data_IF_138407534505
#
_entry.id   IF_138407534505
#
_cell.length_a   1.000
_cell.length_b   1.000
_cell.length_c   1.000
_cell.angle_alpha   90.00
_cell.angle_beta   90.00
_cell.angle_gamma   90.00
#
_symmetry.space_group_name_H-M   'P 1'
#
loop_
_entity.id
_entity.type
_entity.pdbx_description
1 polymer ?
#
# COMPACT_ATOMS: atom_id res chain seq x y z
N UNK A 1 10.94 -35.35 -26.13
CA UNK A 1 10.38 -35.86 -27.55
C UNK A 1 9.47 -34.75 -28.34
N UNK A 2 8.52 -34.45 -28.26
CA UNK A 2 7.89 -32.92 -29.29
C UNK A 2 8.85 -31.86 -29.02
N UNK A 3 9.54 -31.62 -28.61
CA UNK A 3 10.71 -30.28 -28.39
C UNK A 3 11.83 -30.23 -28.92
N UNK A 4 12.61 -31.65 -28.94
CA UNK A 4 13.49 -31.93 -29.84
C UNK A 4 13.03 -32.18 -31.04
N UNK A 5 11.90 -32.78 -31.69
CA UNK A 5 11.46 -32.47 -32.88
C UNK A 5 12.10 -31.39 -33.37
N UNK A 6 11.06 -30.39 -32.71
CA UNK A 6 10.80 -29.05 -33.16
C UNK A 6 12.05 -28.07 -33.18
N UNK A 7 13.02 -28.37 -32.15
CA UNK A 7 14.49 -28.02 -32.38
C UNK A 7 15.51 -28.73 -33.61
N UNK A 8 15.25 -29.87 -33.71
CA UNK A 8 16.19 -30.42 -34.73
C UNK A 8 15.36 -30.36 -35.96
N UNK A 9 13.95 -30.24 -36.35
CA UNK A 9 13.20 -29.50 -37.37
C UNK A 9 13.85 -28.30 -38.07
N UNK A 10 13.96 -27.31 -37.13
CA UNK A 10 14.44 -25.64 -36.97
C UNK A 10 15.77 -25.89 -37.62
N UNK A 11 16.48 -26.63 -36.63
CA UNK A 11 17.72 -26.33 -37.48
C UNK A 11 18.19 -27.32 -38.65
N UNK A 12 17.20 -28.69 -38.96
CA UNK A 12 17.40 -28.96 -40.72
C UNK A 12 16.95 -28.28 -41.55
N UNK A 13 15.67 -27.17 -41.31
CA UNK A 13 15.13 -26.31 -42.34
C UNK A 13 16.30 -24.89 -42.36
N UNK A 14 17.05 -24.66 -41.12
CA UNK A 14 18.08 -23.70 -41.59
C UNK A 14 19.16 -24.24 -42.10
N UNK A 15 19.58 -25.44 -42.26
CA UNK A 15 20.62 -26.29 -42.65
C UNK A 15 20.22 -26.19 -44.47
N UNK A 16 18.95 -26.54 -44.44
CA UNK A 16 18.53 -26.82 -45.90
C UNK A 16 17.84 -25.44 -46.85
N UNK A 17 17.65 -24.34 -46.14
CA UNK A 17 17.54 -23.37 -46.28
C UNK A 17 19.18 -22.37 -46.74
N UNK A 18 19.92 -22.53 -45.81
CA UNK A 18 21.11 -22.95 -46.18
C UNK A 18 21.86 -22.86 -47.09
N UNK A 19 21.79 -24.39 -47.53
CA UNK A 19 21.89 -25.35 -48.92
C UNK A 19 21.41 -24.80 -50.20
N UNK A 20 19.78 -24.68 -50.04
CA UNK A 20 19.38 -24.27 -51.27
C UNK A 20 19.22 -22.52 -51.70
N UNK A 21 20.12 -21.63 -50.87
CA UNK A 21 20.25 -20.31 -51.11
C UNK A 21 21.37 -19.91 -51.98
N UNK A 22 22.28 -21.21 -51.79
CA UNK A 22 24.00 -20.80 -52.78
C UNK A 22 23.76 -20.85 -54.02
N UNK A 23 22.40 -21.25 -54.86
CA UNK A 23 21.95 -20.97 -56.31
C UNK A 23 21.90 -19.74 -56.25
N UNK A 24 22.19 -18.88 -56.76
CA UNK A 24 21.78 -17.48 -57.70
C UNK A 24 20.90 -16.84 -57.30
N UNK A 25 21.42 -16.35 -56.61
CA UNK A 25 20.68 -14.44 -55.98
C UNK A 25 21.49 -13.77 -56.29
N UNK A 26 20.60 -12.36 -57.28
CA UNK A 26 21.69 -11.34 -57.97
C UNK A 26 22.29 -10.47 -56.89
N UNK A 27 22.98 -9.80 -57.39
CA UNK A 27 24.13 -8.90 -56.31
C UNK A 27 22.82 -7.84 -55.46
N UNK A 28 22.45 -8.12 -54.27
CA UNK A 28 21.14 -7.25 -53.72
C UNK A 28 22.20 -5.97 -53.18
N UNK A 29 22.13 -5.07 -53.88
CA UNK A 29 23.51 -3.83 -53.02
C UNK A 29 22.82 -4.05 -51.64
N UNK A 30 23.94 -4.43 -50.88
CA UNK A 30 24.09 -4.14 -48.77
C UNK A 30 23.44 -2.65 -48.62
N UNK A 31 22.31 -2.61 -48.54
CA UNK A 31 21.03 -1.70 -47.45
C UNK A 31 22.77 -1.61 -46.51
N UNK A 32 22.88 -0.18 -46.18
CA UNK A 32 23.69 0.00 -45.31
C UNK A 32 22.82 -0.14 -44.22
N UNK A 33 22.96 -1.54 -43.30
CA UNK A 33 22.15 -1.98 -42.47
C UNK A 33 22.57 -0.76 -41.06
N UNK A 34 21.75 0.33 -41.23
CA UNK A 34 21.97 1.29 -39.91
C UNK A 34 22.08 0.18 -38.44
N UNK A 35 23.30 0.48 -37.63
CA UNK A 35 24.04 -0.05 -36.64
C UNK A 35 22.58 0.28 -35.63
N UNK A 36 21.96 -1.22 -35.17
CA UNK A 36 21.10 -0.92 -34.14
C UNK A 36 21.36 -0.38 -33.02
N UNK A 37 22.12 -0.57 -32.50
CA UNK A 37 23.16 0.75 -31.56
C UNK A 37 22.82 2.03 -31.78
N UNK A 38 22.97 2.54 -33.02
CA UNK A 38 22.84 3.81 -33.46
C UNK A 38 21.54 4.19 -33.23
N UNK A 39 20.70 3.60 -33.82
CA UNK A 39 19.32 3.73 -33.73
C UNK A 39 18.34 3.97 -32.09
N UNK A 40 19.06 3.18 -31.74
CA UNK A 40 19.15 2.85 -30.08
C UNK A 40 19.60 4.30 -29.33
N UNK A 41 20.23 4.61 -29.90
CA UNK A 41 21.25 5.74 -29.35
C UNK A 41 20.28 7.05 -29.83
N UNK A 42 19.90 7.20 -31.17
CA UNK A 42 18.84 8.33 -31.70
C UNK A 42 17.40 8.20 -30.76
N UNK A 43 16.50 7.09 -30.59
CA UNK A 43 15.65 7.32 -29.99
C UNK A 43 15.41 7.17 -28.51
N UNK A 44 17.00 7.10 -27.61
CA UNK A 44 17.21 7.45 -26.22
C UNK A 44 16.95 9.13 -26.12
N UNK A 45 17.82 9.58 -27.56
CA UNK A 45 18.57 11.10 -27.34
C UNK A 45 16.77 11.84 -27.41
N UNK A 46 15.96 11.47 -28.82
CA UNK A 46 14.37 12.05 -29.03
C UNK A 46 13.36 11.79 -28.16
N UNK A 47 13.44 10.32 -27.26
CA UNK A 47 12.78 10.20 -26.11
C UNK A 47 13.14 11.16 -24.78
N UNK A 48 14.22 11.24 -24.70
CA UNK A 48 14.76 12.20 -23.97
C UNK A 48 14.51 14.26 -24.08
N UNK A 49 14.16 14.40 -25.23
CA UNK A 49 14.18 15.75 -25.93
C UNK A 49 12.67 15.66 -25.82
N UNK A 50 12.06 14.93 -26.34
CA UNK A 50 10.16 14.53 -26.14
C UNK A 50 9.86 15.09 -24.65
N UNK A 51 10.64 13.89 -24.19
CA UNK A 51 10.40 14.42 -22.50
C UNK A 51 10.27 15.87 -21.63
N UNK A 52 11.38 16.51 -22.61
CA UNK A 52 11.46 18.10 -22.36
C UNK A 52 10.37 19.03 -22.57
N UNK A 53 9.75 18.51 -23.56
CA UNK A 53 8.46 18.94 -24.42
C UNK A 53 7.20 19.14 -23.48
N UNK A 54 7.12 19.37 -21.96
CA UNK A 54 6.00 19.40 -21.01
C UNK A 54 6.14 20.60 -19.93
N UNK A 55 5.43 21.18 -19.27
CA UNK A 55 5.50 22.50 -18.59
C UNK A 55 6.53 22.74 -17.11
N UNK A 56 7.02 21.21 -17.05
CA UNK A 56 8.02 21.18 -15.53
C UNK A 56 9.47 21.15 -16.66
N UNK A 57 9.86 20.97 -17.82
CA UNK A 57 10.56 20.65 -18.37
C UNK A 57 11.40 19.76 -17.50
N UNK A 58 13.02 19.78 -17.66
CA UNK A 58 13.98 19.53 -16.93
C UNK A 58 13.67 18.91 -15.33
N UNK A 59 12.86 19.49 -14.83
CA UNK A 59 12.41 19.20 -13.71
C UNK A 59 12.13 17.70 -13.22
N UNK A 60 10.89 17.55 -14.35
CA UNK A 60 10.60 16.45 -14.46
C UNK A 60 11.37 15.38 -14.44
N UNK A 61 12.52 15.24 -14.90
CA UNK A 61 13.62 14.09 -14.68
C UNK A 61 13.93 14.48 -13.41
N UNK A 62 14.13 15.66 -12.54
CA UNK A 62 14.85 15.74 -11.30
C UNK A 62 13.79 15.29 -10.29
N UNK A 63 12.60 15.08 -10.36
CA UNK A 63 11.48 14.82 -9.37
C UNK A 63 11.72 13.27 -9.35
N UNK A 64 11.90 12.18 -9.63
CA UNK A 64 12.07 11.04 -9.15
C UNK A 64 13.58 10.95 -8.05
N UNK A 65 14.17 11.71 -8.55
CA UNK A 65 15.29 11.76 -7.44
C UNK A 65 14.82 12.41 -6.15
N UNK A 66 13.98 13.56 -6.05
CA UNK A 66 13.63 14.17 -4.93
C UNK A 66 13.02 13.54 -4.03
N UNK A 67 11.76 12.47 -4.58
CA UNK A 67 11.20 11.32 -4.18
C UNK A 67 12.16 9.92 -3.34
N UNK A 68 12.95 10.11 -3.96
CA UNK A 68 14.04 8.75 -3.09
C UNK A 68 14.40 9.44 -2.13
N UNK A 69 14.87 10.92 -1.57
CA UNK A 69 15.39 11.44 -0.62
C UNK A 69 14.35 12.20 0.25
N UNK A 70 12.92 11.25 0.19
CA UNK A 70 12.29 12.16 1.30
C UNK A 70 11.60 10.97 2.17
N UNK A 71 12.25 11.21 3.29
CA UNK A 71 12.52 10.17 4.24
C UNK A 71 11.03 9.77 4.93
N UNK A 72 9.83 10.67 5.22
CA UNK A 72 8.60 10.61 5.64
C UNK A 72 7.34 10.11 4.84
N UNK A 73 8.07 9.74 3.61
CA UNK A 73 7.08 9.03 2.84
C UNK A 73 6.93 7.62 2.38
N UNK A 74 7.29 6.93 3.68
CA UNK A 74 7.39 5.41 3.30
C UNK A 74 5.98 4.45 3.40
N UNK A 75 5.66 4.70 1.67
CA UNK A 75 4.05 3.86 2.15
C UNK A 75 4.40 2.09 2.19
N UNK A 76 3.53 1.04 3.08
CA UNK A 76 4.08 -0.25 2.97
C UNK A 76 4.21 -0.63 1.70
N UNK A 77 3.94 -0.24 0.41
CA UNK A 77 4.56 -1.01 -0.25
C UNK A 77 6.20 -0.70 -0.84
N UNK A 78 6.73 0.44 -0.45
CA UNK A 78 7.69 0.96 -0.07
C UNK A 78 8.88 0.05 0.72
N UNK A 79 8.69 -0.65 1.77
CA UNK A 79 9.29 -0.73 2.54
C UNK A 79 9.73 -2.73 2.07
N UNK A 80 10.81 -3.01 2.23
CA UNK A 80 11.48 -4.20 2.47
C UNK A 80 10.55 -5.50 2.04
N UNK A 81 10.82 -6.61 1.67
CA UNK A 81 9.68 -7.66 2.16
C UNK A 81 10.14 -8.27 3.00
N UNK A 82 11.61 -8.45 3.65
CA UNK A 82 12.00 -8.69 5.31
C UNK A 82 11.46 -8.23 6.28
N UNK A 83 10.92 -6.91 6.01
CA UNK A 83 9.88 -6.18 7.30
C UNK A 83 8.75 -6.87 7.52
N UNK A 84 8.91 -8.08 8.41
CA UNK A 84 8.48 -8.64 9.14
C UNK A 84 7.35 -7.93 9.91
N UNK A 85 7.44 -6.90 10.88
CA UNK A 85 7.06 -5.89 11.81
C UNK A 85 5.73 -5.75 11.21
N UNK A 86 5.67 -4.68 10.22
CA UNK A 86 5.00 -3.78 9.37
C UNK A 86 3.62 -4.93 8.83
N UNK A 87 3.64 -5.65 8.82
CA UNK A 87 2.22 -7.01 8.41
C UNK A 87 2.23 -6.71 7.41
N UNK A 88 2.51 -6.06 6.44
CA UNK A 88 2.83 -5.92 4.68
C UNK A 88 2.42 -6.64 4.17
N UNK A 89 1.49 -6.79 2.83
CA UNK A 89 1.53 -7.44 2.15
C UNK A 89 2.64 -8.16 1.71
N UNK A 90 2.95 -9.51 1.79
CA UNK A 90 4.11 -10.00 0.85
C UNK A 90 3.55 -11.36 0.67
N UNK A 91 3.38 -11.86 -0.28
CA UNK A 91 2.98 -13.29 -0.80
C UNK A 91 3.75 -14.14 -0.02
N UNK A 92 3.43 -15.38 0.58
CA UNK A 92 4.27 -16.31 0.80
C UNK A 92 5.03 -17.23 -0.06
N UNK A 93 4.57 -17.02 -1.40
CA UNK A 93 4.86 -17.59 -2.65
C UNK A 93 6.55 -16.86 -3.04
N UNK A 94 6.85 -15.77 -2.75
CA UNK A 94 7.60 -14.63 -2.87
C UNK A 94 8.99 -15.61 -2.46
N UNK A 95 9.48 -15.91 -1.14
CA UNK A 95 10.68 -16.17 -1.07
C UNK A 95 10.80 -17.81 -1.60
N UNK A 96 10.02 -18.84 -1.26
CA UNK A 96 10.31 -19.74 -2.06
C UNK A 96 10.31 -19.77 -3.99
N UNK A 97 9.65 -19.03 -4.33
CA UNK A 97 9.93 -18.64 -6.04
C UNK A 97 11.63 -17.61 -5.91
N UNK A 98 12.01 -17.15 -5.16
CA UNK A 98 13.20 -16.21 -5.32
C UNK A 98 14.06 -17.08 -4.59
N UNK A 99 14.12 -18.28 -3.60
CA UNK A 99 15.09 -18.84 -3.57
C UNK A 99 15.29 -20.25 -4.47
N UNK A 100 14.45 -20.70 -5.59
CA UNK A 100 14.47 -21.46 -6.67
C UNK A 100 14.57 -21.08 -7.41
N UNK A 101 14.40 -19.75 -8.00
CA UNK A 101 15.00 -19.09 -8.91
C UNK A 101 16.51 -18.61 -8.36
N UNK A 102 17.21 -17.91 -7.72
CA UNK A 102 18.41 -18.38 -7.18
C UNK A 102 19.13 -19.95 -6.95
N UNK A 103 18.37 -21.06 -6.86
CA UNK A 103 19.33 -22.05 -6.76
C UNK A 103 19.37 -22.52 -8.67
N UNK A 104 18.23 -22.08 -9.26
CA UNK A 104 18.24 -23.09 -10.39
C UNK A 104 19.03 -21.88 -11.28
N UNK A 105 19.14 -20.60 -11.65
CA UNK A 105 19.77 -20.18 -12.18
C UNK A 105 21.51 -20.37 -11.82
N UNK A 106 21.80 -20.33 -10.71
CA UNK A 106 23.13 -20.39 -10.68
C UNK A 106 23.63 -22.25 -10.81
N UNK A 107 22.85 -22.94 -11.16
CA UNK A 107 23.10 -24.66 -11.37
C UNK A 107 23.48 -24.11 -13.08
N UNK A 108 22.71 -23.28 -13.47
CA UNK A 108 22.58 -23.60 -15.50
C UNK A 108 23.13 -21.92 -15.56
N UNK A 109 23.92 -21.11 -14.68
CA UNK A 109 24.44 -20.16 -15.40
C UNK A 109 25.71 -19.73 -16.21
N UNK A 110 26.22 -21.00 -17.23
CA UNK A 110 26.85 -20.90 -18.13
C UNK A 110 25.83 -21.30 -19.38
N UNK A 111 24.71 -21.46 -19.34
CA UNK A 111 24.08 -21.12 -20.27
C UNK A 111 23.12 -20.64 -20.44
N UNK A 112 22.75 -19.13 -19.69
CA UNK A 112 22.09 -18.58 -19.79
C UNK A 112 22.72 -17.17 -20.39
N UNK A 113 21.76 -16.40 -21.05
CA UNK A 113 21.91 -14.49 -21.50
C UNK A 113 22.45 -14.15 -20.56
N UNK A 114 24.04 -12.91 -20.49
CA UNK A 114 23.95 -12.20 -19.80
C UNK A 114 23.02 -11.65 -19.83
N UNK A 115 22.13 -10.66 -20.44
CA UNK A 115 21.30 -9.93 -19.94
C UNK A 115 20.06 -10.48 -19.62
N UNK A 116 19.56 -11.59 -19.74
CA UNK A 116 18.91 -11.91 -18.63
C UNK A 116 18.77 -12.57 -17.07
N UNK A 117 20.11 -12.92 -17.38
CA UNK A 117 20.80 -12.93 -15.93
C UNK A 117 20.82 -11.41 -15.38
N UNK A 118 21.16 -10.51 -15.98
CA UNK A 118 20.96 -8.91 -15.59
C UNK A 118 20.09 -8.84 -15.05
N UNK A 119 18.85 -8.42 -16.14
CA UNK A 119 17.76 -8.18 -15.67
C UNK A 119 16.74 -9.08 -15.03
N UNK A 120 17.26 -10.21 -15.10
CA UNK A 120 16.06 -10.45 -13.74
C UNK A 120 16.94 -10.80 -12.07
N UNK A 121 18.29 -10.38 -12.12
CA UNK A 121 18.60 -10.12 -10.91
C UNK A 121 18.66 -8.50 -10.54
N UNK A 122 18.64 -7.97 -11.33
CA UNK A 122 18.08 -6.31 -11.34
C UNK A 122 17.00 -6.28 -10.71
N UNK A 123 15.92 -6.49 -11.01
CA UNK A 123 14.63 -7.03 -10.17
C UNK A 123 14.86 -7.33 -9.38
N UNK A 124 14.99 -8.48 -8.89
CA UNK A 124 15.34 -9.20 -7.68
C UNK A 124 15.72 -8.48 -6.55
N UNK A 125 16.67 -7.22 -6.96
CA UNK A 125 17.06 -6.31 -6.23
C UNK A 125 16.43 -5.35 -5.68
N UNK A 126 15.68 -5.30 -6.49
CA UNK A 126 14.77 -4.09 -6.82
C UNK A 126 13.37 -4.47 -5.42
N UNK A 127 12.71 -5.71 -5.49
CA UNK A 127 11.74 -6.38 -5.33
C UNK A 127 12.61 -6.83 -3.85
N UNK A 128 13.79 -6.85 -3.47
CA UNK A 128 14.25 -7.17 -2.18
C UNK A 128 14.06 -5.19 -1.82
N UNK A 129 14.71 -4.63 -2.29
CA UNK A 129 14.38 -2.59 -1.51
C UNK A 129 12.77 -2.78 -1.38
N UNK A 130 11.78 -3.07 -2.00
CA UNK A 130 10.85 -2.90 -1.87
C UNK A 130 9.28 -3.64 -2.59
N UNK A 131 8.85 -4.27 -2.41
CA UNK A 131 7.19 -5.04 -2.21
C UNK A 131 6.65 -4.65 -3.25
N UNK A 132 6.39 -3.49 -4.12
CA UNK A 132 5.93 -2.71 -5.42
C UNK A 132 6.53 -3.49 -6.41
N UNK A 133 7.81 -3.89 -6.31
CA UNK A 133 8.35 -4.69 -7.49
C UNK A 133 8.55 -5.69 -7.65
N UNK A 134 7.98 -6.83 -6.30
CA UNK A 134 7.71 -8.35 -6.34
C UNK A 134 7.14 -8.60 -7.46
N UNK A 135 6.16 -8.44 -8.07
CA UNK A 135 5.44 -8.45 -9.69
C UNK A 135 6.10 -8.20 -10.74
N UNK A 136 7.05 -7.23 -10.75
CA UNK A 136 8.16 -6.95 -11.46
C UNK A 136 9.02 -7.82 -11.87
N UNK A 137 9.30 -8.33 -10.62
CA UNK A 137 10.57 -9.45 -10.72
C UNK A 137 9.99 -11.29 -11.16
N UNK A 138 9.09 -11.40 -10.28
CA UNK A 138 8.16 -12.62 -10.73
C UNK A 138 8.05 -12.49 -12.35
N UNK A 139 7.27 -11.58 -13.13
CA UNK A 139 7.35 -11.55 -14.50
C UNK A 139 8.59 -11.56 -15.33
N UNK A 140 9.55 -10.55 -14.88
CA UNK A 140 10.66 -10.54 -15.43
C UNK A 140 11.45 -12.03 -15.52
N UNK A 141 11.70 -12.18 -14.31
CA UNK A 141 12.44 -13.88 -14.21
C UNK A 141 11.70 -14.92 -14.42
N UNK A 142 10.62 -14.86 -14.45
CA UNK A 142 9.79 -16.39 -15.09
C UNK A 142 10.17 -16.95 -16.42
N UNK A 143 10.08 -16.24 -17.26
CA UNK A 143 10.71 -16.87 -18.37
C UNK A 143 12.52 -17.89 -18.33
N UNK A 144 13.43 -17.01 -17.68
CA UNK A 144 14.80 -17.35 -17.40
C UNK A 144 14.36 -18.28 -16.17
N UNK A 145 13.29 -18.75 -15.20
CA UNK A 145 13.33 -19.39 -14.49
C UNK A 145 12.55 -20.92 -15.14
N UNK A 146 11.70 -20.37 -15.88
CA UNK A 146 11.15 -21.93 -16.28
C UNK A 146 12.30 -22.87 -17.25
N UNK A 147 13.22 -21.77 -17.63
CA UNK A 147 14.05 -22.44 -18.98
C UNK A 147 14.83 -23.14 -18.06
N UNK A 148 15.80 -22.57 -16.74
CA UNK A 148 16.53 -23.00 -16.18
C UNK A 148 15.72 -24.44 -15.51
N UNK A 149 14.62 -24.14 -14.80
CA UNK A 149 14.00 -25.39 -14.25
C UNK A 149 13.80 -26.80 -15.43
N UNK A 150 13.67 -25.96 -16.59
CA UNK A 150 13.13 -27.31 -17.91
C UNK A 150 14.76 -28.09 -17.68
N UNK A 151 15.74 -27.27 -17.79
CA UNK A 151 17.29 -27.63 -18.32
C UNK A 151 17.63 -28.58 -16.93
N UNK A 152 17.16 -28.68 -16.20
CA UNK A 152 17.39 -29.33 -14.57
C UNK A 152 16.52 -30.55 -14.36
N UNK A 153 15.62 -30.33 -14.88
CA UNK A 153 14.64 -31.08 -14.38
C UNK A 153 13.84 -31.80 -15.66
N UNK A 154 14.40 -31.49 -16.80
CA UNK A 154 13.76 -32.18 -17.93
C UNK A 154 14.88 -33.68 -18.03
N UNK A 155 15.55 -34.39 -17.76
CA UNK A 155 16.36 -35.25 -17.82
C UNK A 155 15.93 -36.22 -16.98
N UNK A 156 15.54 -35.40 -15.51
CA UNK A 156 14.75 -36.18 -14.77
C UNK A 156 12.67 -36.62 -14.82
N UNK A 157 12.66 -36.13 -15.11
CA UNK A 157 11.09 -35.93 -15.95
C UNK A 157 10.90 -36.72 -16.92
N UNK A 158 11.71 -36.74 -18.08
CA UNK A 158 12.34 -37.82 -19.19
C UNK A 158 12.35 -39.53 -18.41
N UNK A 159 12.52 -39.94 -17.18
CA UNK A 159 12.27 -40.82 -16.55
C UNK A 159 11.06 -41.39 -16.00
N UNK A 160 10.06 -40.41 -15.80
CA UNK A 160 8.94 -40.52 -14.79
C UNK A 160 7.85 -41.03 -15.96
N UNK A 161 6.93 -42.19 -15.59
CA UNK A 161 6.08 -42.53 -16.72
C UNK A 161 5.05 -41.71 -17.25
N UNK A 162 4.93 -41.25 -18.23
CA UNK A 162 3.91 -40.26 -18.58
C UNK A 162 2.47 -40.06 -18.14
N UNK A 163 1.96 -41.37 -17.85
CA UNK A 163 0.56 -41.43 -17.00
C UNK A 163 0.60 -40.45 -15.08
N UNK A 164 2.24 -41.27 -14.89
CA UNK A 164 2.39 -40.35 -13.28
C UNK A 164 2.28 -39.27 -13.36
N UNK A 165 2.76 -38.69 -14.17
CA UNK A 165 3.14 -36.99 -14.82
C UNK A 165 1.66 -36.54 -15.01
N UNK A 166 0.99 -36.94 -15.74
CA UNK A 166 -0.49 -36.37 -15.68
C UNK A 166 -1.25 -36.56 -14.94
N UNK A 167 -0.83 -37.32 -13.73
CA UNK A 167 -1.47 -37.47 -12.49
C UNK A 167 -0.94 -36.45 -11.65
N UNK A 168 0.22 -36.05 -11.54
CA UNK A 168 1.09 -35.52 -10.77
C UNK A 168 0.32 -34.07 -11.12
N UNK A 169 0.82 -33.25 -12.41
CA UNK A 169 -0.31 -32.21 -12.92
C UNK A 169 -1.71 -32.03 -12.69
N UNK A 170 -2.44 -32.84 -12.71
CA UNK A 170 -3.82 -32.74 -12.32
C UNK A 170 -4.34 -32.66 -10.76
N UNK A 171 -3.11 -33.21 -10.27
CA UNK A 171 -3.49 -32.94 -8.24
C UNK A 171 -2.57 -31.94 -8.45
N UNK A 172 -1.79 -31.30 -8.97
CA UNK A 172 -1.19 -30.07 -8.66
C UNK A 172 -2.23 -28.95 -9.49
N UNK A 173 -3.14 -28.91 -10.21
CA UNK A 173 -4.39 -28.28 -10.95
C UNK A 173 -5.16 -28.19 -9.70
N UNK A 174 -5.62 -29.24 -9.47
CA UNK A 174 -6.63 -29.68 -8.54
C UNK A 174 -6.70 -28.47 -7.55
N UNK A 175 -5.18 -28.67 -6.60
CA UNK A 175 -4.93 -28.03 -5.71
C UNK A 175 -5.00 -26.63 -5.46
N UNK A 176 -4.19 -26.26 -7.01
CA UNK A 176 -4.42 -24.74 -7.03
C UNK A 176 -5.78 -24.50 -7.15
N UNK A 177 -6.66 -25.35 -8.19
CA UNK A 177 -8.30 -24.65 -7.94
C UNK A 177 -9.08 -24.87 -6.65
N UNK A 178 -8.75 -25.61 -6.06
CA UNK A 178 -9.09 -25.69 -4.35
C UNK A 178 -8.37 -24.39 -3.41
N UNK A 179 -7.37 -24.12 -4.06
CA UNK A 179 -6.30 -22.89 -3.32
C UNK A 179 -7.78 -21.82 -3.31
N UNK A 180 -7.49 -21.25 -4.88
CA UNK A 180 -8.26 -20.60 -5.36
C UNK A 180 -9.65 -19.98 -5.00
N UNK A 181 -10.71 -21.57 -4.67
CA UNK A 181 -11.75 -21.67 -3.95
C UNK A 181 -11.39 -21.30 -2.79
N UNK A 182 -10.82 -21.31 -1.96
CA UNK A 182 -10.61 -21.36 -0.43
C UNK A 182 -10.47 -20.06 -0.27
N UNK A 183 -9.32 -19.11 -1.11
CA UNK A 183 -9.74 -17.55 -1.19
C UNK A 183 -11.07 -17.16 -1.34
N UNK A 184 -11.76 -17.78 -2.32
CA UNK A 184 -12.83 -16.81 -2.40
C UNK A 184 -14.07 -17.73 -1.20
N UNK A 185 -14.16 -18.59 -0.62
CA UNK A 185 -14.90 -19.18 0.43
C UNK A 185 -14.66 -18.74 1.78
N UNK A 186 -13.85 -19.11 2.73
CA UNK A 186 -13.31 -18.72 3.34
C UNK A 186 -12.90 -17.03 3.92
N UNK A 187 -14.05 -16.36 4.11
CA UNK A 187 -14.14 -14.72 4.42
C UNK A 187 -13.19 -14.00 5.34
N UNK A 188 -12.24 -14.91 6.04
CA UNK A 188 -11.26 -14.63 7.42
C UNK A 188 -10.02 -14.87 7.11
N UNK A 189 -9.65 -15.35 5.75
CA UNK A 189 -8.06 -15.02 5.42
C UNK A 189 -8.10 -13.57 4.72
N UNK A 190 -9.07 -13.25 3.81
CA UNK A 190 -8.86 -11.82 3.47
C UNK A 190 -9.55 -11.07 4.30
N UNK A 191 -8.51 -9.92 5.05
CA UNK A 191 -9.89 -9.08 6.04
C UNK A 191 -10.76 -8.64 5.13
N UNK A 192 -10.78 -8.33 3.78
CA UNK A 192 -12.10 -7.37 3.42
C UNK A 192 -12.60 -7.78 1.82
N UNK A 193 -13.55 -9.22 2.06
CA UNK A 193 -14.57 -9.96 0.99
C UNK A 193 -13.50 -10.69 0.14
N UNK A 194 -14.01 -11.37 -1.08
CA UNK A 194 -13.57 -12.33 -1.83
C UNK A 194 -12.92 -11.95 -2.96
N UNK A 195 -11.87 -12.98 -3.51
CA UNK A 195 -10.83 -12.29 -4.60
C UNK A 195 -11.69 -10.72 -5.65
N UNK A 196 -13.05 -10.79 -5.92
CA UNK A 196 -13.51 -9.73 -6.73
C UNK A 196 -13.90 -8.53 -6.16
N UNK A 197 -14.61 -8.69 -4.59
CA UNK A 197 -14.35 -7.43 -3.84
C UNK A 197 -12.96 -6.83 -3.24
N UNK A 198 -12.17 -7.69 -3.18
CA UNK A 198 -10.48 -7.33 -3.13
C UNK A 198 -10.07 -6.24 -4.44
N UNK A 199 -10.48 -6.75 -5.87
CA UNK A 199 -10.61 -6.33 -6.46
C UNK A 199 -11.26 -4.80 -6.88
N UNK A 200 -12.40 -4.79 -6.32
CA UNK A 200 -13.05 -3.45 -6.44
C UNK A 200 -12.57 -2.92 -5.07
N UNK A 201 -12.67 -3.47 -3.66
CA UNK A 201 -12.67 -2.73 -2.46
C UNK A 201 -13.60 -1.89 -2.10
N UNK A 202 -14.94 -1.88 -2.67
CA UNK A 202 -16.42 -1.26 -2.76
C UNK A 202 -16.77 -1.44 -1.34
N UNK A 203 -16.38 -2.76 -0.27
CA UNK A 203 -16.98 -1.83 0.84
C UNK A 203 -15.81 -1.17 1.64
N UNK A 204 -14.65 -1.07 1.20
CA UNK A 204 -13.30 -0.23 1.75
C UNK A 204 -13.93 1.36 1.78
N UNK A 205 -14.30 1.61 0.99
CA UNK A 205 -15.01 3.16 0.20
C UNK A 205 -16.11 3.65 1.30
N UNK A 206 -16.16 4.69 1.51
CA UNK A 206 -17.30 5.00 2.40
C UNK A 206 -18.90 6.09 1.30
N UNK A 207 -19.15 4.86 0.45
CA UNK A 207 -20.12 5.30 -0.49
C UNK A 207 -21.74 5.99 0.30
N UNK A 208 -22.02 5.28 1.77
CA UNK A 208 -23.16 5.43 2.13
C UNK A 208 -22.93 6.80 2.78
N UNK A 209 -21.94 7.22 3.68
CA UNK A 209 -21.02 8.52 4.14
C UNK A 209 -20.89 9.63 3.20
N UNK A 210 -20.79 9.33 2.41
CA UNK A 210 -20.43 10.30 0.99
C UNK A 210 -21.95 10.80 0.54
N UNK A 211 -22.95 9.85 0.72
CA UNK A 211 -24.53 9.93 -0.11
C UNK A 211 -25.46 10.63 1.46
N UNK A 212 -24.65 10.42 2.43
CA UNK A 212 -25.79 10.87 3.72
C UNK A 212 -25.12 12.52 3.74
N UNK A 213 -23.40 13.08 3.33
CA UNK A 213 -23.52 14.37 3.16
C UNK A 213 -24.04 15.34 2.23
N UNK A 214 -24.47 14.60 0.64
CA UNK A 214 -24.68 15.23 -0.27
C UNK A 214 -26.29 15.35 -0.36
N UNK A 215 -26.66 13.99 0.15
CA UNK A 215 -28.24 14.46 0.24
C UNK A 215 -28.92 15.43 1.26
N UNK A 216 -27.96 15.13 2.51
CA UNK A 216 -28.05 16.32 3.36
C UNK A 216 -27.23 17.84 3.10
N UNK A 217 -26.96 17.63 2.40
CA UNK A 217 -26.31 19.52 1.51
C UNK A 217 -25.47 19.69 2.58
N UNK A 218 -24.57 19.08 3.07
CA UNK A 218 -23.37 19.22 3.73
C UNK A 218 -22.08 19.50 3.35
N UNK A 219 -22.06 20.65 3.91
CA UNK A 219 -21.03 21.44 3.26
C UNK A 219 -19.83 22.02 4.13
N UNK A 220 -18.43 22.19 3.43
CA UNK A 220 -17.07 23.27 4.42
C UNK A 220 -15.84 22.38 4.30
N UNK A 221 -14.94 22.43 5.03
CA UNK A 221 -13.63 22.24 4.79
C UNK A 221 -13.51 20.84 5.87
N UNK A 222 -13.21 19.65 5.36
CA UNK A 222 -12.88 18.42 5.77
C UNK A 222 -11.61 17.31 5.67
N UNK A 223 -11.70 17.17 7.40
CA UNK A 223 -10.71 16.20 7.70
C UNK A 223 -10.93 14.66 7.32
N UNK A 224 -10.48 13.95 6.07
CA UNK A 224 -11.32 12.98 5.66
C UNK A 224 -9.74 12.05 6.17
N UNK A 225 -10.10 10.44 5.80
CA UNK A 225 -8.94 9.56 6.31
C UNK A 225 -8.33 9.39 4.64
N UNK A 226 -6.77 9.31 4.94
CA UNK A 226 -6.31 9.50 3.46
C UNK A 226 -6.72 8.56 2.45
N UNK A 227 -6.86 7.41 2.79
CA UNK A 227 -7.30 6.35 1.31
C UNK A 227 -8.56 6.80 1.02
N UNK A 228 -9.43 7.54 1.46
CA UNK A 228 -10.65 7.85 0.68
C UNK A 228 -10.90 9.23 0.21
N UNK A 229 -9.45 9.54 0.06
CA UNK A 229 -9.92 11.22 -0.16
C UNK A 229 -10.11 11.87 -1.87
N UNK A 230 -9.29 10.87 -2.68
CA UNK A 230 -9.71 10.82 -3.89
C UNK A 230 -11.29 10.01 -4.54
N UNK A 231 -11.55 9.59 -3.31
CA UNK A 231 -13.04 9.27 -3.54
C UNK A 231 -14.21 10.15 -3.42
N UNK A 232 -13.60 10.30 -1.83
CA UNK A 232 -14.49 11.98 -1.69
C UNK A 232 -14.61 13.15 -2.44
N UNK A 233 -13.34 13.66 -2.76
CA UNK A 233 -13.13 14.45 -3.89
C UNK A 233 -14.15 14.51 -4.89
N UNK A 234 -14.33 12.91 -5.49
CA UNK A 234 -15.12 12.74 -6.85
C UNK A 234 -16.34 13.25 -6.83
N UNK A 235 -17.24 12.63 -5.51
CA UNK A 235 -18.60 12.55 -5.35
C UNK A 235 -18.94 14.18 -4.42
N UNK A 236 -18.22 14.94 -3.49
CA UNK A 236 -18.47 15.49 -3.00
C UNK A 236 -18.18 17.11 -3.28
N UNK A 237 -16.90 17.06 -4.08
CA UNK A 237 -16.45 18.26 -5.00
C UNK A 237 -17.75 19.16 -5.53
N UNK A 238 -17.63 20.27 -5.68
CA UNK A 238 -16.76 21.50 -4.94
C UNK A 238 -17.50 21.95 -3.45
N UNK A 239 -18.99 21.24 -3.07
CA UNK A 239 -19.49 21.68 -1.66
C UNK A 239 -18.32 20.89 -0.63
N UNK A 240 -17.75 20.51 -0.86
CA UNK A 240 -17.00 19.63 0.47
C UNK A 240 -15.29 19.48 -0.33
N UNK A 241 -14.42 20.32 0.78
CA UNK A 241 -13.18 20.28 0.68
C UNK A 241 -12.33 19.50 1.23
N UNK A 242 -11.97 18.88 0.89
CA UNK A 242 -11.00 17.69 1.26
C UNK A 242 -9.72 18.26 1.86
N UNK A 243 -9.03 17.31 3.19
CA UNK A 243 -7.71 17.70 3.53
C UNK A 243 -6.97 16.94 2.56
N UNK A 244 -6.89 15.78 2.42
CA UNK A 244 -5.47 15.18 1.89
C UNK A 244 -6.29 13.97 1.06
N UNK A 245 -5.38 13.86 0.02
CA UNK A 245 -6.16 12.37 -1.06
C UNK A 245 -4.27 11.65 -1.15
N UNK A 246 -4.65 10.41 -2.47
CA UNK A 246 -3.23 9.82 -2.25
C UNK A 246 -2.15 10.26 -3.45
N UNK A 247 -2.26 11.31 -3.64
CA UNK A 247 -1.29 12.28 -4.09
C UNK A 247 -0.23 13.03 -3.73
N UNK A 248 0.34 11.81 -2.59
CA UNK A 248 1.16 12.34 -1.18
C UNK A 248 2.72 13.25 -1.94
N UNK A 249 2.99 12.17 -3.26
CA UNK A 249 4.46 12.64 -3.46
C UNK A 249 4.41 14.16 -4.64
N UNK A 250 3.16 14.41 -4.92
CA UNK A 250 3.14 15.31 -6.40
C UNK A 250 2.48 16.52 -5.86
N UNK A 251 1.40 16.38 -4.72
CA UNK A 251 0.90 17.60 -4.27
C UNK A 251 1.37 18.08 -2.82
N UNK A 252 1.79 17.11 -1.69
CA UNK A 252 1.85 17.31 -0.82
C UNK A 252 3.54 17.54 -0.24
N UNK A 253 3.69 18.67 0.85
CA UNK A 253 5.01 18.74 1.28
C UNK A 253 4.97 17.89 2.15
N UNK A 254 6.61 17.20 2.80
CA UNK A 254 6.58 16.69 3.67
C UNK A 254 5.99 17.57 4.71
N UNK A 255 6.02 18.52 5.23
CA UNK A 255 5.12 19.22 6.31
C UNK A 255 4.21 18.98 6.64
N UNK A 256 3.26 19.16 5.74
CA UNK A 256 2.02 18.82 5.85
C UNK A 256 1.50 17.19 5.77
N UNK A 257 2.55 16.35 5.34
CA UNK A 257 1.81 15.04 5.49
C UNK A 257 2.27 14.67 6.51
N UNK A 258 3.39 15.67 7.61
CA UNK A 258 3.85 14.69 9.00
C UNK A 258 2.46 15.25 9.78
N UNK A 259 1.69 16.89 9.30
CA UNK A 259 0.95 17.07 10.41
C UNK A 259 -0.53 16.31 10.29
N UNK A 260 -0.66 15.65 8.69
CA UNK A 260 -1.93 14.56 8.92
C UNK A 260 -1.58 13.43 9.47
N UNK A 261 0.08 13.12 9.82
CA UNK A 261 -0.12 11.67 9.90
C UNK A 261 -0.11 11.95 11.77
N UNK A 262 0.17 13.05 12.22
CA UNK A 262 -0.30 13.47 13.48
C UNK A 262 -1.26 13.38 14.04
N UNK A 263 -2.58 13.55 12.76
CA UNK A 263 -4.14 13.65 13.39
C UNK A 263 -4.47 11.94 13.02
N UNK A 264 -3.90 11.15 11.99
CA UNK A 264 -4.67 10.10 10.88
C UNK A 264 -4.31 8.96 11.49
N UNK A 265 -2.82 8.78 12.30
CA UNK A 265 -2.18 7.42 11.96
C UNK A 265 -2.02 6.82 13.35
N UNK A 266 -1.97 5.70 13.89
CA UNK A 266 -1.35 5.37 15.11
C UNK A 266 0.02 5.44 15.59
N UNK A 267 1.13 5.54 14.64
CA UNK A 267 2.49 6.07 14.38
C UNK A 267 2.71 7.05 14.86
N UNK A 268 1.99 8.18 14.79
CA UNK A 268 2.03 9.64 15.53
C UNK A 268 1.75 9.13 16.99
N UNK A 269 1.53 8.46 17.37
CA UNK A 269 1.71 8.03 18.53
C UNK A 269 2.55 7.11 19.30
N UNK A 270 2.95 6.85 20.43
CA UNK A 270 3.73 5.37 21.01
C UNK A 270 3.92 5.06 22.70
N UNK A 271 4.10 4.01 23.29
CA UNK A 271 3.50 3.33 24.11
C UNK A 271 4.14 3.44 25.83
N UNK A 272 3.65 2.68 27.07
CA UNK A 272 3.74 2.63 28.44
C UNK A 272 4.11 1.91 29.05
N UNK A 273 4.91 1.00 30.08
CA UNK A 273 5.28 0.24 30.96
C UNK A 273 5.39 0.23 32.37
N UNK A 274 4.82 -1.08 33.22
CA UNK A 274 4.93 -0.96 34.79
C UNK A 274 6.33 -0.22 35.30
N UNK A 275 7.57 -0.51 34.61
CA UNK A 275 9.24 0.43 35.09
C UNK A 275 8.67 1.56 34.95
N UNK A 276 7.79 2.15 34.53
CA UNK A 276 7.28 3.83 34.25
C UNK A 276 6.78 4.39 35.40
N UNK A 277 5.35 3.47 35.66
CA UNK A 277 4.46 3.81 37.14
C UNK A 277 5.64 3.47 38.47
N UNK A 278 6.33 2.48 38.67
CA UNK A 278 7.21 2.88 39.80
C UNK A 278 8.16 4.06 40.12
N UNK A 279 8.68 4.67 39.28
CA UNK A 279 9.26 5.86 39.46
C UNK A 279 8.69 7.21 38.99
N UNK A 280 6.93 7.14 39.32
CA UNK A 280 6.16 7.91 39.44
C UNK A 280 5.64 8.01 41.08
N UNK A 281 6.08 7.27 41.52
CA UNK A 281 5.14 7.07 43.05
C UNK A 281 5.35 8.15 44.08
N UNK A 282 6.44 8.99 43.73
CA UNK A 282 6.75 10.23 44.51
C UNK A 282 6.83 11.74 44.44
N UNK A 283 5.77 11.49 42.46
CA UNK A 283 5.78 13.17 42.19
C UNK A 283 4.62 13.13 41.97
N UNK A 284 3.91 12.22 42.31
CA UNK A 284 1.91 12.72 42.01
C UNK A 284 1.87 12.42 43.07
N UNK A 285 0.17 13.09 43.19
CA UNK A 285 -1.02 12.11 44.68
C UNK A 285 -0.95 10.92 44.69
N UNK A 286 -1.38 10.71 46.30
CA UNK A 286 -1.53 9.17 46.60
C UNK A 286 -2.77 9.24 45.66
N UNK A 287 -3.59 9.76 45.55
CA UNK A 287 -4.41 9.65 44.95
C UNK A 287 -4.26 9.32 43.20
N UNK A 288 -3.95 9.81 42.72
CA UNK A 288 -3.74 10.06 41.14
C UNK A 288 -2.65 8.57 40.92
N UNK A 289 -2.27 8.10 41.97
CA UNK A 289 -0.97 7.09 41.77
C UNK A 289 -1.74 5.97 41.78
N UNK A 290 -2.86 5.85 42.98
CA UNK A 290 -4.08 4.70 43.24
C UNK A 290 -5.16 4.57 41.83
N UNK A 291 -5.35 5.59 41.17
CA UNK A 291 -6.06 5.63 40.00
C UNK A 291 -5.04 4.76 39.12
N UNK A 292 -3.92 5.50 38.77
CA UNK A 292 -2.74 5.05 37.66
C UNK A 292 -2.80 3.25 38.02
N UNK A 293 -2.82 2.94 39.44
CA UNK A 293 -1.88 1.29 39.67
C UNK A 293 -3.95 1.27 39.36
N UNK A 294 -4.91 1.16 39.51
CA UNK A 294 -6.17 0.57 39.33
C UNK A 294 -6.72 0.55 37.96
N UNK A 295 -5.79 1.20 36.53
CA UNK A 295 -5.72 1.40 35.70
C UNK A 295 -4.51 0.88 34.60
N UNK A 296 -4.44 -1.02 34.89
CA UNK A 296 -4.44 -1.70 33.92
C UNK A 296 -5.03 -1.65 32.72
N UNK A 297 -4.52 -1.19 31.31
CA UNK A 297 -4.61 -1.71 30.01
C UNK A 297 -4.84 -0.52 29.11
N UNK A 298 -5.15 0.87 30.05
CA UNK A 298 -4.96 2.47 29.22
C UNK A 298 -5.27 3.71 30.49
N UNK A 299 -4.97 4.27 29.84
CA UNK A 299 -4.94 5.60 30.81
C UNK A 299 -5.71 6.87 29.93
N UNK A 300 -6.45 7.31 30.83
CA UNK A 300 -7.24 8.52 30.29
C UNK A 300 -7.73 9.94 31.03
N UNK A 301 -6.63 10.77 30.54
CA UNK A 301 -7.18 12.21 31.29
C UNK A 301 -8.52 13.07 31.11
N UNK A 302 -8.63 13.87 31.81
CA UNK A 302 -9.91 14.95 32.27
C UNK A 302 -9.91 15.73 30.73
N UNK A 303 -8.61 15.98 30.05
CA UNK A 303 -8.23 16.97 29.18
C UNK A 303 -7.70 16.44 27.38
N UNK A 304 -8.43 15.65 26.86
CA UNK A 304 -8.19 15.82 25.46
C UNK A 304 -6.66 14.80 25.43
N UNK A 305 -6.02 13.78 26.27
CA UNK A 305 -5.19 13.27 26.39
C UNK A 305 -5.34 11.72 26.13
N UNK A 306 -4.90 11.04 24.97
CA UNK A 306 -4.64 9.33 25.04
C UNK A 306 -3.10 9.51 25.48
N UNK A 307 -2.72 8.54 25.90
CA UNK A 307 -1.33 8.45 25.62
C UNK A 307 -0.76 6.88 26.69
N UNK A 308 0.21 6.25 26.27
CA UNK A 308 0.83 5.31 27.04
C UNK A 308 2.62 5.74 27.06
N UNK A 309 3.85 5.31 27.92
CA UNK A 309 4.49 6.22 28.44
C UNK A 309 6.31 5.46 28.82
N UNK A 310 6.80 6.23 28.11
CA UNK A 310 8.07 5.02 27.93
C UNK A 310 9.33 5.10 29.28
N UNK A 311 9.66 6.14 29.98
CA UNK A 311 10.32 6.19 30.93
C UNK A 311 10.54 7.60 31.30
N UNK A 312 10.99 7.97 32.48
CA UNK A 312 10.92 9.16 33.32
C UNK A 312 12.20 9.57 33.27
N UNK A 313 12.89 10.45 33.39
CA UNK A 313 14.41 10.93 33.56
C UNK A 313 14.07 12.08 34.37
N UNK A 314 15.28 12.31 35.95
CA UNK A 314 15.38 13.15 36.68
C UNK A 314 16.80 13.85 36.69
N UNK A 315 17.03 14.97 35.69
CA UNK A 315 17.77 15.84 36.03
C UNK A 315 17.49 17.09 36.32
N UNK A 316 18.06 17.82 37.39
CA UNK A 316 18.24 19.12 37.81
C UNK A 316 16.40 19.47 38.22
N UNK A 317 16.15 18.93 39.12
CA UNK A 317 14.58 19.00 39.64
C UNK A 317 13.45 18.89 38.80
N UNK A 318 13.84 18.89 37.25
CA UNK A 318 12.79 19.18 36.32
C UNK A 318 12.09 17.25 36.11
N UNK A 319 11.14 17.02 35.72
CA UNK A 319 10.38 15.72 35.67
C UNK A 319 10.35 15.36 34.01
N UNK A 320 10.97 15.10 33.14
CA UNK A 320 11.18 14.81 31.74
C UNK A 320 10.48 13.42 31.60
N UNK A 321 8.66 14.24 31.39
CA UNK A 321 8.10 12.98 30.76
C UNK A 321 8.13 12.66 29.47
N UNK A 322 8.75 11.54 28.95
CA UNK A 322 8.62 10.90 27.40
C UNK A 322 7.45 10.19 27.55
N UNK A 323 6.32 10.69 26.97
CA UNK A 323 4.81 10.23 26.39
C UNK A 323 5.18 9.94 25.11
N UNK A 324 4.78 8.48 24.58
CA UNK A 324 5.13 7.68 23.23
C UNK A 324 3.78 8.62 22.61
N UNK A 325 2.54 8.18 23.48
CA UNK A 325 1.09 8.04 22.06
C UNK A 325 0.53 9.55 22.65
N UNK A 326 0.98 10.84 23.04
CA UNK A 326 0.50 11.74 23.32
C UNK A 326 -0.16 12.54 22.20
N UNK A 327 -1.44 12.54 21.49
CA UNK A 327 -1.92 14.09 20.91
C UNK A 327 -1.74 15.43 21.38
N UNK A 328 -0.50 15.85 21.43
CA UNK A 328 -0.74 17.55 21.50
C UNK A 328 -0.77 18.31 20.27
N UNK A 329 -2.38 18.67 20.68
CA UNK A 329 -2.38 19.94 19.35
C UNK A 329 -3.34 19.20 18.18
N UNK A 330 -4.31 17.78 18.23
CA UNK A 330 -4.73 17.76 17.19
C UNK A 330 -5.82 18.25 16.59
N UNK A 331 -6.07 18.75 17.58
CA UNK A 331 -7.42 20.14 17.48
C UNK A 331 -6.62 21.52 16.81
N UNK A 332 -5.87 21.77 17.59
CA UNK A 332 -5.14 23.11 17.08
C UNK A 332 -4.65 23.04 15.65
N UNK A 333 -4.44 21.88 15.04
CA UNK A 333 -4.12 21.39 13.72
C UNK A 333 -5.10 21.66 13.19
N UNK A 334 -6.20 20.90 13.09
CA UNK A 334 -7.78 21.49 12.38
C UNK A 334 -8.38 23.07 12.90
N UNK A 335 -7.92 23.17 13.98
CA UNK A 335 -8.37 24.93 13.42
C UNK A 335 -7.25 25.82 12.71
N UNK A 336 -6.30 25.20 12.39
CA UNK A 336 -5.42 25.55 11.49
C UNK A 336 -5.84 25.86 10.11
N UNK A 337 -6.27 24.80 9.79
CA UNK A 337 -6.75 24.65 8.92
C UNK A 337 -8.70 25.11 8.20
N UNK A 338 -9.20 25.57 9.67
CA UNK A 338 -10.59 25.43 9.78
C UNK A 338 -11.57 24.57 8.97
N UNK A 339 -10.67 23.35 9.76
CA UNK A 339 -11.79 22.32 9.56
C UNK A 339 -13.47 22.22 10.24
N UNK A 340 -14.16 21.94 9.42
CA UNK A 340 -15.80 21.83 9.79
C UNK A 340 -16.37 21.01 9.82
N UNK A 341 -15.52 19.84 9.52
CA UNK A 341 -16.14 18.46 9.07
C UNK A 341 -15.14 17.36 9.55
N UNK A 342 -15.58 16.21 9.85
CA UNK A 342 -14.16 15.06 9.71
C UNK A 342 -15.41 13.82 9.75
N UNK A 343 -14.50 13.45 8.31
CA UNK A 343 -14.92 11.62 7.97
C UNK A 343 -13.80 10.68 8.03
N UNK A 344 -13.74 9.62 9.07
CA UNK A 344 -12.99 8.72 9.36
C UNK A 344 -13.16 7.25 8.96
N UNK A 345 -12.11 6.64 8.93
CA UNK A 345 -12.50 4.85 9.05
C UNK A 345 -12.69 4.55 10.46
N UNK A 346 -13.68 3.79 10.62
CA UNK A 346 -13.94 3.28 12.25
C UNK A 346 -12.67 2.68 12.57
N UNK A 347 -12.43 1.80 11.98
CA UNK A 347 -11.78 0.71 12.25
C UNK A 347 -9.83 1.17 12.22
N UNK A 348 -9.85 2.14 10.86
CA UNK A 348 -8.57 2.59 11.17
C UNK A 348 -8.28 3.50 11.51
N UNK A 349 -9.19 4.21 12.29
CA UNK A 349 -9.23 5.74 12.87
C UNK A 349 -9.25 5.49 14.45
N UNK A 350 -9.71 4.48 14.84
CA UNK A 350 -10.42 3.86 16.46
C UNK A 350 -10.17 4.82 17.48
N UNK A 351 -8.28 5.34 17.15
CA UNK A 351 -8.21 6.27 18.55
C UNK A 351 -8.54 7.70 18.25
N UNK A 352 -8.66 8.06 17.16
CA UNK A 352 -8.90 9.54 16.93
C UNK A 352 -10.53 9.72 16.82
N UNK A 353 -11.55 8.70 16.81
CA UNK A 353 -12.92 8.91 16.79
C UNK A 353 -13.07 9.00 18.04
N UNK A 354 -11.98 8.09 18.98
CA UNK A 354 -12.58 7.98 20.87
C UNK A 354 -11.90 9.58 20.96
N UNK A 355 -10.84 10.62 20.77
CA UNK A 355 -10.37 11.45 20.62
C UNK A 355 -11.72 13.02 21.01
N UNK A 356 -12.18 12.80 19.16
CA UNK A 356 -13.48 13.27 18.75
C UNK A 356 -14.72 13.25 19.63
N UNK A 357 -15.41 11.83 20.22
CA UNK A 357 -16.38 11.46 20.57
C UNK A 357 -16.14 12.22 22.29
N UNK A 358 -15.31 12.49 22.79
CA UNK A 358 -14.96 13.25 24.08
C UNK A 358 -14.72 14.29 24.20
N UNK A 359 -14.62 15.16 22.67
CA UNK A 359 -14.34 16.58 22.73
C UNK A 359 -15.59 17.53 22.50
N UNK A 360 -15.74 18.47 23.50
CA UNK A 360 -17.20 19.21 23.12
C UNK A 360 -17.43 20.07 22.38
N UNK A 361 -16.19 20.05 21.12
CA UNK A 361 -16.31 21.16 20.58
C UNK A 361 -16.50 20.57 18.78
N UNK A 362 -16.76 18.82 18.88
CA UNK A 362 -17.36 18.23 17.90
C UNK A 362 -18.71 17.48 18.27
N UNK A 363 -19.89 17.16 16.80
CA UNK A 363 -20.85 16.15 17.38
C UNK A 363 -21.16 15.28 16.18
N UNK A 364 -20.88 14.20 17.24
CA UNK A 364 -21.20 12.83 15.93
C UNK A 364 -22.68 12.97 15.01
N UNK A 365 -22.82 12.76 13.72
CA UNK A 365 -23.58 13.52 13.27
C UNK A 365 -23.83 12.04 12.41
N UNK A 366 -23.47 11.13 12.10
CA UNK A 366 -23.02 9.94 11.10
C UNK A 366 -22.27 9.08 11.64
N UNK A 367 -22.93 7.73 11.73
CA UNK A 367 -22.16 6.27 11.64
C UNK A 367 -22.91 5.25 10.68
N UNK A 368 -21.90 4.12 9.87
CA UNK A 368 -21.97 2.94 9.47
C UNK A 368 -20.94 2.00 10.00
N UNK A 369 -21.14 1.07 9.41
CA UNK A 369 -20.18 -0.18 9.68
C UNK A 369 -18.99 0.15 9.64
N UNK A 370 -18.19 1.38 8.86
CA UNK A 370 -17.50 1.39 8.15
C UNK A 370 -16.49 3.32 8.62
N UNK A 371 -18.06 4.23 8.73
CA UNK A 371 -17.49 5.37 8.43
C UNK A 371 -18.17 6.18 9.56
N UNK A 372 -17.36 7.46 10.58
CA UNK A 372 -18.14 8.21 11.32
C UNK A 372 -17.74 9.67 10.56
N UNK A 373 -18.68 10.18 10.81
CA UNK A 373 -19.21 11.76 10.33
C UNK A 373 -18.92 12.34 11.57
N UNK A 374 -18.26 13.36 11.76
CA UNK A 374 -18.51 14.48 12.89
C UNK A 374 -18.37 15.78 12.23
N UNK A 375 -19.49 16.78 12.60
CA UNK A 375 -19.34 17.99 12.80
C UNK A 375 -18.62 18.96 13.86
N UNK A 376 -17.88 20.35 13.21
CA UNK A 376 -17.80 20.81 14.53
C UNK A 376 -19.03 21.72 14.92
N UNK A 377 -18.99 22.07 16.30
CA UNK A 377 -19.61 22.70 16.97
C UNK A 377 -19.75 24.32 16.47
N UNK A 378 -20.25 24.70 15.48
CA UNK A 378 -20.00 26.41 15.18
C UNK A 378 -21.14 26.70 14.58
N UNK A 379 -21.52 28.06 14.12
CA UNK A 379 -22.59 28.76 13.81
C UNK A 379 -23.27 28.07 12.21
N UNK A 380 -22.70 27.59 11.51
CA UNK A 380 -22.42 26.82 10.43
C UNK A 380 -23.38 25.09 10.18
N UNK A 381 -22.70 24.64 11.38
CA UNK A 381 -23.02 23.51 11.25
C UNK A 381 -24.25 23.39 12.48
N UNK A 382 -24.64 24.59 13.26
CA UNK A 382 -25.75 24.03 13.81
C UNK A 382 -27.33 23.50 13.42
N UNK A 383 -27.57 24.31 12.22
CA UNK A 383 -28.26 23.87 11.38
C UNK A 383 -28.10 22.21 11.08
N UNK A 384 -27.67 21.68 11.04
CA UNK A 384 -27.37 20.07 10.76
C UNK A 384 -27.37 18.88 11.91
N UNK A 385 -26.87 19.71 13.11
CA UNK A 385 -26.84 19.38 14.44
C UNK A 385 -28.59 19.10 15.17
N UNK A 386 -29.00 20.71 14.54
CA UNK A 386 -30.33 20.80 15.32
C UNK A 386 -31.59 20.02 14.15
N UNK A 387 -30.97 19.49 13.06
CA UNK A 387 -31.62 18.28 11.86
C UNK A 387 -31.86 17.00 12.61
N UNK A 388 -30.24 16.73 13.01
CA UNK A 388 -30.17 15.59 13.32
C UNK A 388 -30.77 15.18 14.77
N UNK A 389 -30.96 15.74 15.68
CA UNK A 389 -31.47 15.91 17.02
C UNK A 389 -33.24 15.86 16.44
N UNK A 390 -33.68 16.47 15.59
CA UNK A 390 -34.76 16.53 15.29
C UNK A 390 -35.31 14.69 14.15
N UNK A 391 -34.35 14.10 13.88
CA UNK A 391 -34.37 13.12 13.19
C UNK A 391 -34.96 13.46 11.80
N UNK A 392 -34.48 14.35 11.62
CA UNK A 392 -34.79 15.08 9.80
C UNK A 392 -33.95 15.09 8.78
N UNK A 393 -32.53 14.27 9.16
CA UNK A 393 -31.85 14.10 8.19
C UNK A 393 -32.22 12.58 7.78
N UNK A 394 -31.57 12.70 6.11
CA UNK A 394 -31.75 11.30 5.55
C UNK A 394 -30.83 10.67 5.66
N UNK A 395 -31.04 9.50 6.52
CA UNK A 395 -30.13 8.40 6.72
C UNK A 395 -30.21 7.06 5.73
N UNK A 396 -28.86 6.89 4.98
CA UNK A 396 -29.15 5.70 4.00
C UNK A 396 -29.42 4.46 5.16
N UNK A 397 -29.73 3.41 3.65
CA UNK A 397 -29.99 2.10 4.42
C UNK A 397 -29.51 1.22 4.92
N UNK A 398 -28.14 0.83 4.54
CA UNK A 398 -26.91 0.83 5.26
C UNK A 398 -26.87 1.10 6.71
N UNK A 399 -26.87 2.74 7.13
CA UNK A 399 -26.29 3.32 7.99
C UNK A 399 -27.42 2.91 9.08
N UNK A 400 -28.93 2.55 8.59
CA UNK A 400 -30.05 3.06 9.59
C UNK A 400 -29.79 1.82 10.77
N UNK A 401 -29.38 0.71 10.61
CA UNK A 401 -28.97 -0.04 11.80
C UNK A 401 -28.03 0.44 13.18
N UNK A 402 -27.38 1.56 12.63
CA UNK A 402 -26.70 2.21 13.43
C UNK A 402 -27.07 3.12 14.58
N UNK A 403 -28.15 3.70 14.09
CA UNK A 403 -29.04 4.56 14.72
C UNK A 403 -30.28 4.12 15.41
N UNK A 404 -29.91 2.99 16.39
CA UNK A 404 -31.09 2.70 17.13
C UNK A 404 -30.81 3.02 18.50
#
# INVERSE_FOLDING_TARGET
MLWDKYYIQKNLESKKTKKLSKKEEPQKKEANKINPLFLYTILIVLCFIAGLINPYGIMAYEFPFKILHMPGFKTLEWIPPWDFYTKAFTSPLYWPYGILFILFSLINIKRLNLGEIFISYLTLIMSLNSRRFIPLFIFVSAPLFFECLSFTTGKILEKIPKLLWQFIMTIAIFLLFLHIITLKIFPGIVLAGGLFNYMTVDQSFPESACKFMKENQIKGRLFNYYNWGGYILWHLYPDVQIFIDGRAHGVYGEHFYNEYKVIGFPEGWYEINDRTLENLKDKISPEDLKVLKLMEGNIYFKDNFIGTLKYIRLKDNEIKITTQYAHMNWESIMDMYDVEVIIINRYANENLAQLILRSKNWFLIYQDNNSFIFLRRNEKNQIYIDKHIKGELYIPLEARKFYR
#
